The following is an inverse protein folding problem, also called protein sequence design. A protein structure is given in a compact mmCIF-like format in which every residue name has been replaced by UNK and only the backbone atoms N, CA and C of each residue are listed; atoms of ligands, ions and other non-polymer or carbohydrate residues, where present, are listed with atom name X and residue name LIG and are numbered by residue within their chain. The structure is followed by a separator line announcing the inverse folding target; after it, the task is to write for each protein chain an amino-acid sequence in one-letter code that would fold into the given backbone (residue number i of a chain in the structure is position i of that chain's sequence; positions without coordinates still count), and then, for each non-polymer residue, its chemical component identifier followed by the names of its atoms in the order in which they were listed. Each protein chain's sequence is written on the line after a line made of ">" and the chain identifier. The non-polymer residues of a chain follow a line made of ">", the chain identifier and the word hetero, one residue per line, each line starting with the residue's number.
data_IF_233927290660
#
_entry.id   IF_233927290660
#
_cell.length_a   1.000
_cell.length_b   1.000
_cell.length_c   1.000
_cell.angle_alpha   90.00
_cell.angle_beta   90.00
_cell.angle_gamma   90.00
#
_symmetry.space_group_name_H-M   'P 1'
#
loop_
_entity.id
_entity.type
_entity.pdbx_description
1 polymer ?
#
# COMPACT_ATOMS: atom_id res chain seq x y z
N UNK A 1 -4.88 -39.31 4.78
CA UNK A 1 -4.30 -37.55 4.44
C UNK A 1 -5.09 -36.95 3.41
N UNK A 2 -5.38 -35.87 3.73
CA UNK A 2 -6.46 -35.32 2.69
C UNK A 2 -5.35 -34.09 2.38
N UNK A 3 -6.00 -34.04 1.18
CA UNK A 3 -5.14 -32.85 0.07
C UNK A 3 -5.56 -31.43 1.06
N UNK A 4 -4.65 -30.50 1.27
CA UNK A 4 -4.41 -29.46 1.83
C UNK A 4 -5.23 -28.73 0.59
N UNK A 5 -6.41 -27.96 1.49
CA UNK A 5 -7.03 -27.26 0.06
C UNK A 5 -6.20 -26.30 -0.34
N UNK A 6 -6.40 -26.00 -2.09
CA UNK A 6 -5.51 -25.05 -2.79
C UNK A 6 -5.77 -23.30 -2.11
N UNK A 7 -6.38 -23.14 -1.56
CA UNK A 7 -6.50 -21.96 -0.92
C UNK A 7 -5.10 -22.00 0.42
N UNK A 8 -5.16 -23.12 0.83
CA UNK A 8 -3.66 -22.86 1.69
C UNK A 8 -2.42 -22.93 1.33
N UNK A 9 -2.46 -23.38 0.08
CA UNK A 9 -0.73 -23.15 -0.65
C UNK A 9 -0.93 -21.76 -1.10
N UNK A 10 -1.83 -20.99 -1.63
CA UNK A 10 -1.98 -19.43 -1.49
C UNK A 10 -1.23 -18.32 -0.62
N UNK A 11 -1.54 -18.89 0.83
CA UNK A 11 -1.42 -18.25 2.12
C UNK A 11 0.37 -18.90 2.11
N UNK A 12 0.77 -20.00 2.23
CA UNK A 12 2.10 -20.24 2.29
C UNK A 12 2.69 -19.35 1.77
N UNK A 13 4.25 -19.22 2.46
CA UNK A 13 5.20 -18.07 2.21
C UNK A 13 5.90 -19.06 0.92
N UNK A 14 5.12 -19.19 -0.12
CA UNK A 14 5.62 -19.80 -1.26
C UNK A 14 5.88 -18.72 -2.17
N UNK A 15 6.65 -18.71 -3.61
CA UNK A 15 6.84 -17.89 -3.96
C UNK A 15 5.50 -17.08 -5.14
N UNK A 16 4.66 -18.12 -5.32
CA UNK A 16 2.91 -17.57 -5.79
C UNK A 16 2.34 -16.89 -4.69
N UNK A 17 2.87 -17.25 -3.49
CA UNK A 17 1.65 -16.68 -2.27
C UNK A 17 1.82 -15.49 -2.39
N UNK A 18 3.25 -15.18 -1.81
CA UNK A 18 3.48 -13.70 -1.88
C UNK A 18 3.57 -12.81 -3.01
N UNK A 19 3.67 -13.41 -4.45
CA UNK A 19 2.89 -12.52 -5.44
C UNK A 19 1.37 -11.67 -5.43
N UNK A 20 1.13 -13.02 -5.12
CA UNK A 20 -0.77 -12.78 -4.76
C UNK A 20 -1.00 -11.86 -3.90
N UNK A 21 -0.16 -12.26 -3.00
CA UNK A 21 -0.38 -11.34 -1.68
C UNK A 21 -0.53 -9.83 -1.80
N UNK A 22 1.27 -9.57 -2.43
CA UNK A 22 1.46 -8.33 -2.86
C UNK A 22 0.48 -7.74 -3.87
N UNK A 23 0.48 -8.57 -4.92
CA UNK A 23 -0.76 -7.77 -6.01
C UNK A 23 -2.49 -7.76 -4.94
N UNK A 24 -2.45 -8.35 -4.36
CA UNK A 24 -3.76 -7.74 -3.49
C UNK A 24 -3.25 -6.68 -3.21
N UNK A 25 -2.32 -6.41 -1.56
CA UNK A 25 -2.25 -5.10 -1.52
C UNK A 25 -1.95 -4.08 -2.47
N UNK A 26 -1.74 -4.23 -3.39
CA UNK A 26 -1.57 -3.03 -4.77
C UNK A 26 -2.97 -2.42 -4.85
N UNK A 27 -4.27 -3.54 -5.33
CA UNK A 27 -5.13 -3.72 -5.59
C UNK A 27 -5.90 -2.58 -4.29
N UNK A 28 -5.65 -2.89 -3.74
CA UNK A 28 -6.28 -2.62 -2.12
C UNK A 28 -5.66 -0.80 -2.25
N UNK A 29 -4.37 -0.55 -2.24
CA UNK A 29 -3.84 0.52 -2.11
C UNK A 29 -4.58 1.77 -3.73
N UNK A 30 -4.81 1.24 -4.41
CA UNK A 30 -5.41 1.68 -5.48
C UNK A 30 -6.83 2.00 -5.23
N UNK A 31 -7.32 1.39 -4.83
CA UNK A 31 -9.47 1.30 -4.95
C UNK A 31 -9.15 2.04 -2.99
N UNK A 32 -8.44 2.20 -2.35
CA UNK A 32 -8.37 3.30 -0.80
C UNK A 32 -8.34 4.95 -1.69
N UNK A 33 -6.97 4.51 -2.77
CA UNK A 33 -6.93 6.55 -3.30
C UNK A 33 -8.24 6.52 -3.74
N UNK A 34 -8.51 5.82 -4.54
CA UNK A 34 -9.87 6.40 -5.39
C UNK A 34 -11.03 7.02 -4.84
N UNK A 35 -11.37 5.70 -3.66
CA UNK A 35 -12.63 5.97 -2.89
C UNK A 35 -12.62 7.00 -2.28
N UNK A 36 -10.95 7.53 -1.21
CA UNK A 36 -10.67 8.63 -0.58
C UNK A 36 -10.96 9.80 -1.67
N UNK A 37 -9.92 10.23 -2.69
CA UNK A 37 -10.22 11.14 -3.65
C UNK A 37 -11.91 11.38 -4.76
N UNK A 38 -12.60 10.32 -4.83
CA UNK A 38 -14.05 10.36 -4.87
C UNK A 38 -15.06 10.70 -3.94
N UNK A 39 -14.91 9.76 -3.09
CA UNK A 39 -16.26 9.73 -2.14
C UNK A 39 -16.01 10.68 -1.10
N UNK A 40 -14.53 10.80 -0.05
CA UNK A 40 -14.51 11.29 1.25
C UNK A 40 -13.86 12.39 0.10
N UNK A 41 -13.93 12.88 -0.74
CA UNK A 41 -13.55 14.72 -1.09
C UNK A 41 -13.68 15.48 0.03
N UNK A 42 -15.17 15.79 0.57
CA UNK A 42 -15.61 17.12 0.91
C UNK A 42 -15.39 16.73 2.24
N UNK A 43 -14.91 15.58 2.78
CA UNK A 43 -14.26 15.53 4.45
C UNK A 43 -13.28 15.10 4.71
N UNK A 44 -11.98 15.49 3.34
CA UNK A 44 -10.57 15.42 3.52
C UNK A 44 -10.18 16.69 3.76
N UNK A 45 -9.60 16.38 5.24
CA UNK A 45 -8.50 18.05 5.72
C UNK A 45 -7.54 17.64 5.89
N UNK A 46 -6.78 18.41 5.40
CA UNK A 46 -4.99 18.56 5.12
C UNK A 46 -4.55 17.73 5.80
N UNK A 47 -4.57 17.86 7.36
CA UNK A 47 -4.51 16.75 8.43
C UNK A 47 -4.69 15.56 8.35
N UNK A 48 -5.42 15.05 7.43
CA UNK A 48 -6.25 13.77 7.07
C UNK A 48 -5.40 13.39 5.94
N UNK A 49 -5.18 14.03 5.06
CA UNK A 49 -4.20 13.85 3.29
C UNK A 49 -2.93 13.38 4.13
N UNK A 50 -2.24 14.33 4.98
CA UNK A 50 -0.89 14.85 5.76
C UNK A 50 -0.68 12.85 6.23
N UNK A 51 -1.55 12.99 7.29
CA UNK A 51 -1.91 11.15 7.69
C UNK A 51 -1.89 10.14 7.01
N UNK A 52 -2.66 10.28 5.84
CA UNK A 52 -2.73 9.13 4.97
C UNK A 52 -1.32 9.09 4.00
N UNK A 53 -0.69 10.40 3.86
CA UNK A 53 0.61 10.56 3.13
C UNK A 53 1.86 9.65 3.99
N UNK A 54 2.10 10.11 5.15
CA UNK A 54 2.71 9.49 6.28
C UNK A 54 2.55 7.90 6.41
N UNK A 55 1.26 7.18 6.74
CA UNK A 55 0.94 6.07 6.73
C UNK A 55 1.58 5.79 4.86
N UNK A 56 1.34 5.56 3.65
CA UNK A 56 2.09 5.53 2.45
C UNK A 56 3.55 5.04 2.78
N UNK A 57 4.29 6.07 3.27
CA UNK A 57 5.88 6.60 3.73
C UNK A 57 6.12 4.98 4.21
N UNK A 58 5.71 5.13 5.52
CA UNK A 58 5.78 3.56 6.76
C UNK A 58 5.52 2.18 5.69
N UNK A 59 4.69 2.88 5.20
CA UNK A 59 3.98 1.06 4.38
C UNK A 59 5.61 0.90 3.23
N UNK A 60 5.53 1.97 2.33
CA UNK A 60 6.93 1.78 1.63
C UNK A 60 8.37 1.52 2.28
N UNK A 61 8.06 2.11 3.58
CA UNK A 61 9.44 1.47 4.50
C UNK A 61 9.46 0.25 4.79
N UNK A 62 8.44 -0.49 5.00
CA UNK A 62 8.06 -1.39 5.69
C UNK A 62 8.14 -2.77 4.57
N UNK A 63 7.74 -2.19 3.40
CA UNK A 63 7.88 -3.15 2.29
C UNK A 63 9.67 -3.20 2.01
N UNK A 64 10.37 -2.08 1.90
CA UNK A 64 11.58 -2.11 2.00
C UNK A 64 12.74 -3.20 2.70
N UNK A 65 12.34 -2.87 4.14
CA UNK A 65 12.75 -3.74 5.27
C UNK A 65 12.54 -5.58 4.98
N UNK A 66 11.17 -5.84 4.11
CA UNK A 66 11.17 -7.14 4.27
C UNK A 66 12.18 -7.61 2.67
N UNK A 67 12.73 -8.50 2.91
CA UNK A 67 14.00 -8.95 2.05
C UNK A 67 13.95 -9.45 0.42
N UNK A 68 12.84 -10.42 0.81
CA UNK A 68 11.99 -10.80 -0.30
C UNK A 68 11.18 -9.88 -1.45
N UNK A 69 10.48 -9.03 -0.58
CA UNK A 69 9.95 -7.88 -0.96
C UNK A 69 10.49 -6.93 -2.03
N UNK A 70 12.02 -6.08 -1.09
CA UNK A 70 12.78 -5.33 -1.38
C UNK A 70 13.81 -5.94 -3.10
N UNK A 71 13.64 -7.35 -2.89
CA UNK A 71 14.26 -7.91 -4.01
C UNK A 71 13.04 -8.00 -5.53
N UNK A 72 12.62 -8.43 -5.14
CA UNK A 72 11.22 -8.59 -6.50
C UNK A 72 10.65 -7.68 -6.65
N UNK A 73 10.05 -6.28 -5.96
CA UNK A 73 9.27 -5.14 -6.19
C UNK A 73 10.17 -3.76 -5.06
N UNK A 74 11.45 -3.71 -5.82
CA UNK A 74 11.96 -2.59 -5.24
C UNK A 74 11.58 -1.08 -5.94
N UNK A 75 11.15 -0.98 -6.92
CA UNK A 75 10.17 0.01 -7.21
C UNK A 75 8.85 0.31 -6.58
N UNK A 76 8.26 -0.57 -5.90
CA UNK A 76 6.99 -0.59 -5.25
C UNK A 76 6.95 -0.14 -3.94
N UNK A 77 8.13 -0.32 -3.48
CA UNK A 77 8.31 0.60 -1.84
C UNK A 77 9.00 2.05 -2.48
N UNK A 78 9.50 2.19 -3.46
CA UNK A 78 10.21 3.43 -3.76
C UNK A 78 8.91 4.59 -4.58
N UNK A 79 7.92 4.04 -4.69
CA UNK A 79 6.77 4.64 -5.66
C UNK A 79 5.82 4.90 -4.01
N UNK A 80 5.74 3.94 -3.27
CA UNK A 80 4.82 3.67 -2.48
C UNK A 80 5.15 5.02 -1.27
N UNK A 81 6.49 5.47 -0.86
CA UNK A 81 7.54 6.28 -0.53
C UNK A 81 7.65 7.64 -0.77
N UNK A 82 7.31 7.35 -2.47
CA UNK A 82 7.40 8.67 -3.21
C UNK A 82 6.13 9.41 -3.67
N UNK A 83 4.87 8.52 -3.38
CA UNK A 83 3.58 8.82 -3.54
C UNK A 83 2.87 9.21 -2.13
N UNK A 84 3.41 8.64 -0.72
CA UNK A 84 3.28 9.58 0.37
C UNK A 84 4.18 10.25 0.41
N UNK A 85 4.97 10.62 0.22
CA UNK A 85 5.20 12.28 0.12
C UNK A 85 4.59 13.47 -0.30
N UNK A 86 4.10 12.90 -1.70
CA UNK A 86 3.66 13.84 -2.01
C UNK A 86 2.09 13.76 -1.90
N UNK A 87 1.31 13.41 -1.33
CA UNK A 87 0.30 13.30 -0.29
C UNK A 87 0.55 14.06 0.86
N UNK A 88 1.22 13.77 1.39
CA UNK A 88 1.47 14.79 2.86
C UNK A 88 1.75 16.09 2.12
N UNK A 89 2.38 16.38 1.11
CA UNK A 89 2.83 18.24 0.37
C UNK A 89 1.09 18.54 0.20
N UNK A 90 0.82 17.74 -0.23
CA UNK A 90 -0.89 18.26 -1.03
C UNK A 90 -1.59 18.85 0.48
N UNK A 91 -1.44 17.99 1.76
CA UNK A 91 -2.07 17.80 2.39
C UNK A 91 -1.72 18.96 3.70
N UNK A 92 -0.28 19.59 3.27
CA UNK A 92 0.21 20.45 3.55
C UNK A 92 -0.38 22.15 3.61
N UNK A 93 -0.45 21.62 1.88
CA UNK A 93 -0.57 22.96 1.28
C UNK A 93 -2.59 22.98 0.77
N UNK A 94 -3.11 22.31 0.97
CA UNK A 94 -4.43 22.47 1.22
C UNK A 94 -4.93 22.56 2.92
N UNK A 95 -5.31 24.34 2.80
CA UNK A 95 -5.83 24.80 4.17
C UNK A 95 -6.98 24.58 3.93
N UNK A 96 -7.26 24.63 5.51
CA UNK A 96 -8.19 23.87 6.58
C UNK A 96 -9.42 24.78 6.48
#
# INVERSE_FOLDING_TARGET
>A
MGSEPTYYKLFKLTENGFLFISALIGIVIVLGLIAAFTVFRHRLTGKKLMFLGGQFIVLGVISNKIIDFSIRFPSAAFICILLGIIITFIGLFYED
#
